data_IF_305943034686
#
_entry.id   IF_305943034686
#
_cell.length_a   1.000
_cell.length_b   1.000
_cell.length_c   1.000
_cell.angle_alpha   90.00
_cell.angle_beta   90.00
_cell.angle_gamma   90.00
#
_symmetry.space_group_name_H-M   'P 1'
#
loop_
_entity.id
_entity.type
_entity.pdbx_description
1 polymer ?
#
# COMPACT_ATOMS: atom_id res chain seq x y z
N UNK A 1 -19.44 16.37 -9.66
CA UNK A 1 -18.83 15.34 -10.32
C UNK A 1 -18.04 14.54 -9.61
N UNK A 2 -17.63 14.82 -8.24
CA UNK A 2 -16.82 14.63 -7.29
C UNK A 2 -16.89 13.97 -6.16
N UNK A 3 -17.74 12.87 -6.42
CA UNK A 3 -18.07 11.69 -5.24
C UNK A 3 -17.00 10.74 -4.90
N UNK A 4 -16.19 10.40 -6.46
CA UNK A 4 -15.44 9.65 -6.31
C UNK A 4 -14.00 9.44 -5.76
N UNK A 5 -13.31 11.05 -6.01
CA UNK A 5 -12.40 11.71 -5.55
C UNK A 5 -12.21 11.54 -3.76
N UNK A 6 -13.64 12.03 -3.23
CA UNK A 6 -14.11 12.45 -1.86
C UNK A 6 -14.11 10.92 -1.00
N UNK A 7 -14.56 9.94 -2.22
CA UNK A 7 -14.65 8.37 -1.56
C UNK A 7 -13.28 7.84 -1.42
N UNK A 8 -12.12 7.67 -2.49
CA UNK A 8 -10.48 7.56 -2.44
C UNK A 8 -9.46 7.83 -1.51
N UNK A 9 -10.12 9.28 -1.30
CA UNK A 9 -9.58 10.01 -0.15
C UNK A 9 -9.86 9.54 1.51
N UNK A 10 -11.09 8.99 1.47
CA UNK A 10 -11.91 8.62 2.72
C UNK A 10 -11.42 7.38 3.00
N UNK A 11 -11.28 6.36 1.61
CA UNK A 11 -10.49 4.96 1.98
C UNK A 11 -9.17 4.99 2.20
N UNK A 12 -8.53 6.01 1.74
CA UNK A 12 -6.17 6.54 1.54
C UNK A 12 -6.50 7.02 3.10
N UNK A 13 -7.14 7.83 4.00
CA UNK A 13 -7.06 7.91 4.72
C UNK A 13 -6.96 7.27 6.16
N UNK A 14 -8.27 6.41 5.89
CA UNK A 14 -8.43 5.12 7.41
C UNK A 14 -7.58 4.02 6.88
N UNK A 15 -7.11 3.77 5.89
CA UNK A 15 -6.50 2.48 5.12
C UNK A 15 -4.71 3.30 5.97
N UNK A 16 -4.58 4.23 6.38
CA UNK A 16 -3.22 4.86 6.42
C UNK A 16 -3.21 5.09 8.16
N UNK A 17 -4.63 5.39 8.57
CA UNK A 17 -4.54 5.43 10.19
C UNK A 17 -4.55 4.22 10.69
N UNK A 18 -4.96 3.08 10.17
CA UNK A 18 -4.79 1.65 11.16
C UNK A 18 -3.49 1.04 10.47
N UNK A 19 -3.07 1.17 9.47
CA UNK A 19 -1.64 1.37 9.28
C UNK A 19 -0.17 2.12 10.35
N UNK A 20 -0.79 3.17 10.32
CA UNK A 20 -0.15 3.99 11.72
C UNK A 20 -0.56 3.36 12.61
N UNK A 21 -1.59 3.21 13.40
CA UNK A 21 -1.97 2.58 14.42
C UNK A 21 -1.17 0.99 14.97
N UNK A 22 -1.03 0.20 14.12
CA UNK A 22 -1.01 -0.83 13.83
C UNK A 22 0.56 -0.77 14.03
N UNK A 23 1.55 -0.38 12.94
CA UNK A 23 3.06 -0.18 12.86
C UNK A 23 3.15 0.80 13.91
N UNK A 24 2.51 1.36 14.88
CA UNK A 24 2.94 2.09 16.00
C UNK A 24 2.75 1.35 17.57
N UNK A 25 1.96 0.71 17.20
CA UNK A 25 1.54 -0.38 18.45
C UNK A 25 2.18 -1.46 18.73
N UNK A 26 2.64 -2.00 17.24
CA UNK A 26 3.57 -3.31 16.85
C UNK A 26 4.88 -2.95 18.08
N UNK A 27 5.45 -2.00 18.74
CA UNK A 27 6.55 -1.61 18.69
C UNK A 27 6.93 -1.21 20.20
N UNK A 28 7.08 -2.49 21.15
CA UNK A 28 7.09 -1.84 22.50
C UNK A 28 8.39 -1.07 22.73
N UNK A 29 7.72 -0.10 23.71
CA UNK A 29 8.55 0.89 24.94
C UNK A 29 10.33 0.49 24.57
N UNK A 30 11.10 0.93 23.44
CA UNK A 30 12.46 1.02 23.77
C UNK A 30 13.08 0.57 22.23
N UNK A 31 12.74 0.11 20.96
CA UNK A 31 13.19 -0.19 20.10
C UNK A 31 12.65 1.11 19.33
N UNK A 32 13.49 1.77 18.26
CA UNK A 32 13.32 2.70 17.42
C UNK A 32 12.82 1.97 16.47
N UNK A 33 11.53 2.06 15.77
CA UNK A 33 11.36 1.24 14.93
C UNK A 33 11.24 1.73 13.45
N UNK A 34 11.80 2.99 13.97
CA UNK A 34 12.64 3.95 12.46
C UNK A 34 11.35 3.87 11.15
N UNK A 35 10.31 2.88 11.28
CA UNK A 35 9.37 3.30 10.37
C UNK A 35 7.90 3.59 10.34
N UNK A 36 7.97 4.52 9.01
CA UNK A 36 6.81 5.79 9.28
C UNK A 36 5.83 5.69 8.31
N UNK A 37 4.58 5.80 8.26
CA UNK A 37 3.49 6.27 7.67
C UNK A 37 3.34 7.05 7.31
N UNK A 38 3.34 7.45 5.36
CA UNK A 38 2.71 8.31 4.81
C UNK A 38 2.22 8.80 3.97
N UNK A 39 1.50 9.58 3.60
CA UNK A 39 -0.01 9.49 2.34
C UNK A 39 0.51 10.37 1.26
N UNK A 40 0.60 9.94 0.19
CA UNK A 40 0.60 10.41 -1.30
C UNK A 40 1.52 11.69 -1.26
N UNK A 41 3.20 10.55 -0.64
CA UNK A 41 4.26 10.87 -0.37
C UNK A 41 4.99 10.78 -1.99
N UNK A 42 5.73 11.24 -2.83
CA UNK A 42 6.38 11.25 -3.89
C UNK A 42 7.39 9.98 -3.82
N UNK A 43 8.02 9.03 -4.34
CA UNK A 43 8.66 8.63 -4.14
C UNK A 43 9.63 8.16 -5.58
N UNK A 44 11.14 8.24 -5.24
CA UNK A 44 11.72 8.38 -6.55
C UNK A 44 13.28 7.89 -6.23
N UNK A 45 13.78 7.46 -7.48
CA UNK A 45 14.99 7.13 -7.23
C UNK A 45 16.38 8.19 -7.17
N UNK A 46 16.96 8.37 -6.09
CA UNK A 46 18.01 8.97 -6.24
C UNK A 46 18.82 9.70 -7.13
N UNK A 47 18.74 9.44 -8.23
CA UNK A 47 19.79 9.56 -9.40
C UNK A 47 18.80 9.87 -10.74
N UNK A 48 19.08 11.25 -10.45
CA UNK A 48 19.32 12.13 -11.80
C UNK A 48 18.05 12.69 -12.82
N UNK A 49 17.03 12.23 -12.36
CA UNK A 49 15.52 13.34 -13.08
C UNK A 49 14.82 12.93 -11.82
N UNK A 50 14.74 14.92 -11.45
CA UNK A 50 13.86 15.00 -10.50
C UNK A 50 12.02 14.91 -11.38
N UNK A 51 11.87 14.98 -12.40
CA UNK A 51 10.67 14.53 -12.63
C UNK A 51 9.94 13.69 -12.73
N UNK A 52 10.61 12.38 -12.60
CA UNK A 52 9.83 11.08 -12.39
C UNK A 52 9.50 10.87 -10.84
N UNK A 53 8.50 10.45 -10.55
CA UNK A 53 8.40 10.09 -9.26
C UNK A 53 6.99 8.91 -9.16
N UNK A 54 6.86 8.20 -8.45
CA UNK A 54 5.47 7.98 -7.88
C UNK A 54 4.82 8.56 -6.78
N UNK A 55 3.28 8.38 -6.99
CA UNK A 55 2.61 8.67 -5.91
C UNK A 55 1.47 7.85 -5.44
N UNK A 56 1.85 6.77 -4.64
CA UNK A 56 1.53 6.05 -3.80
C UNK A 56 0.11 6.64 -3.33
N UNK A 57 -1.01 6.08 -2.38
CA UNK A 57 -1.64 6.10 -1.85
C UNK A 57 -1.18 6.56 -0.34
N UNK A 58 -0.44 5.68 -0.04
CA UNK A 58 0.45 5.38 1.36
C UNK A 58 1.12 4.59 1.07
N UNK A 59 2.37 5.02 1.81
CA UNK A 59 3.48 4.59 2.02
C UNK A 59 4.21 3.74 3.47
N UNK A 60 5.20 2.85 3.29
CA UNK A 60 5.64 2.55 4.88
C UNK A 60 7.38 2.88 4.62
N UNK A 61 7.62 3.50 5.26
CA UNK A 61 9.42 4.23 4.82
C UNK A 61 10.16 4.34 6.30
N UNK A 62 11.66 4.16 6.40
CA UNK A 62 12.42 4.42 7.45
C UNK A 62 12.82 5.85 6.91
N UNK A 63 12.29 6.85 7.26
CA UNK A 63 12.50 7.73 7.09
C UNK A 63 12.73 8.93 8.34
N UNK A 64 14.20 9.09 8.59
CA UNK A 64 14.57 10.19 9.47
C UNK A 64 13.94 11.61 9.62
N UNK A 65 13.62 12.33 8.15
CA UNK A 65 13.02 13.38 8.33
C UNK A 65 11.20 13.52 8.58
N UNK A 66 11.01 14.27 9.34
CA UNK A 66 9.27 14.13 9.59
C UNK A 66 9.05 15.36 7.89
N UNK A 67 10.10 16.05 7.95
CA UNK A 67 9.62 17.36 6.80
C UNK A 67 9.95 17.30 5.34
N UNK A 68 10.49 15.99 5.22
CA UNK A 68 10.99 15.72 3.82
C UNK A 68 9.61 15.71 2.90
N UNK A 69 9.67 16.48 1.47
CA UNK A 69 8.68 16.23 0.64
C UNK A 69 8.35 15.09 -0.65
N UNK A 70 9.80 14.09 -0.04
CA UNK A 70 9.92 12.94 -1.24
C UNK A 70 10.57 11.71 -0.02
N UNK A 71 10.43 10.83 -0.84
CA UNK A 71 11.56 9.58 -0.12
C UNK A 71 12.10 8.70 -1.33
N UNK A 72 13.08 8.02 -1.15
CA UNK A 72 13.99 7.56 -1.70
C UNK A 72 13.38 6.00 -1.72
N UNK A 73 13.43 5.41 -3.13
CA UNK A 73 12.87 3.70 -3.36
C UNK A 73 13.49 3.29 -2.61
N UNK A 74 14.98 3.38 -1.89
CA UNK A 74 15.35 2.45 -1.21
C UNK A 74 15.04 2.60 0.43
N UNK A 75 14.65 3.83 0.94
CA UNK A 75 13.74 4.05 2.38
C UNK A 75 12.61 3.68 2.43
N UNK A 76 11.71 3.41 0.81
CA UNK A 76 10.57 2.67 1.07
C UNK A 76 10.45 1.20 1.17
N UNK A 77 9.33 0.88 2.23
CA UNK A 77 9.72 -0.53 2.46
C UNK A 77 8.22 -1.08 1.79
N UNK A 78 7.55 -0.58 1.85
CA UNK A 78 6.07 -0.83 1.28
C UNK A 78 5.73 0.71 0.43
N UNK A 79 4.82 0.62 -0.92
CA UNK A 79 3.88 1.48 -1.56
C UNK A 79 2.59 0.47 -1.53
N UNK A 80 1.48 1.54 -1.69
CA UNK A 80 0.30 0.86 -1.82
C UNK A 80 -0.71 2.10 -2.14
N UNK A 81 -1.97 1.43 -2.90
CA UNK A 81 -2.89 1.79 -3.95
C UNK A 81 -4.35 1.61 -3.42
N UNK A 82 -5.01 2.83 -3.42
CA UNK A 82 -6.48 2.07 -2.87
C UNK A 82 -7.42 2.15 -4.25
N UNK A 83 -7.26 1.15 -5.11
CA UNK A 83 -8.19 0.50 -6.24
C UNK A 83 -9.76 0.75 -6.67
N UNK A 84 -10.15 1.58 -7.00
CA UNK A 84 -11.53 1.72 -7.65
C UNK A 84 -12.01 0.94 -8.35
N UNK A 85 -12.82 0.36 -8.62
CA UNK A 85 -13.91 -0.32 -9.66
C UNK A 85 -13.52 0.48 -11.03
N UNK A 86 -13.88 1.86 -10.87
CA UNK A 86 -13.53 2.60 -12.38
C UNK A 86 -12.07 3.06 -12.67
N UNK A 87 -10.99 2.39 -11.95
CA UNK A 87 -9.64 3.24 -12.43
C UNK A 87 -9.80 2.29 -13.99
N UNK A 88 -8.82 3.42 -15.00
CA UNK A 88 -8.27 3.18 -16.25
C UNK A 88 -7.44 2.66 -16.63
N UNK A 89 -6.29 3.07 -15.72
CA UNK A 89 -5.07 2.35 -15.47
C UNK A 89 -4.66 0.62 -15.79
N UNK A 90 -3.70 0.27 -16.31
CA UNK A 90 -3.35 -1.09 -16.85
C UNK A 90 -2.63 -1.01 -15.13
N UNK A 91 -3.15 -2.44 -14.50
CA UNK A 91 -2.82 -2.25 -12.64
C UNK A 91 -1.41 -3.27 -13.20
N UNK A 92 -1.05 -4.12 -14.52
CA UNK A 92 0.22 -4.41 -14.94
C UNK A 92 1.26 -3.71 -14.83
N UNK A 93 1.00 -2.46 -16.00
CA UNK A 93 1.87 -1.26 -16.02
C UNK A 93 2.76 -0.42 -14.60
N UNK A 94 1.57 -0.54 -14.07
CA UNK A 94 1.31 0.29 -12.71
C UNK A 94 2.31 -0.76 -11.67
N UNK A 95 2.06 -1.62 -11.75
CA UNK A 95 3.11 -2.39 -10.68
C UNK A 95 4.36 -3.10 -10.77
N UNK A 96 4.63 -2.73 -12.35
CA UNK A 96 5.97 -2.73 -13.38
C UNK A 96 6.61 -1.20 -12.95
N UNK A 97 6.07 0.12 -12.44
CA UNK A 97 6.49 0.99 -12.23
C UNK A 97 7.14 0.92 -10.83
N UNK A 98 6.57 0.52 -9.87
CA UNK A 98 6.75 0.42 -8.63
C UNK A 98 8.14 -0.73 -8.62
N UNK A 99 7.66 -1.51 -8.99
CA UNK A 99 9.11 -2.37 -8.90
C UNK A 99 10.23 -2.22 -9.82
N UNK A 100 10.22 -1.52 -11.07
CA UNK A 100 11.20 -0.88 -11.22
C UNK A 100 11.75 0.23 -11.04
N UNK A 101 11.44 0.42 -9.58
CA UNK A 101 12.31 1.52 -8.02
C UNK A 101 12.46 0.50 -7.38
N UNK A 102 12.56 -0.85 -7.48
CA UNK A 102 13.00 -1.84 -6.55
C UNK A 102 11.96 -1.24 -5.11
N UNK A 103 10.84 -1.30 -4.63
CA UNK A 103 10.13 -1.48 -3.86
C UNK A 103 10.24 -2.73 -3.55
N UNK A 104 10.54 -3.02 -2.08
CA UNK A 104 10.08 -4.44 -2.06
C UNK A 104 8.91 -4.66 -1.75
N UNK A 105 7.51 -4.26 -1.41
CA UNK A 105 6.26 -4.59 -0.92
C UNK A 105 5.56 -3.65 -1.78
N UNK A 106 4.14 -3.98 -2.92
CA UNK A 106 3.41 -3.42 -3.29
C UNK A 106 2.28 -3.87 -2.57
N UNK A 107 1.25 -3.04 -1.83
CA UNK A 107 -0.20 -3.49 -1.28
C UNK A 107 -1.41 -2.70 -2.71
N UNK A 108 -2.13 -3.31 -3.27
CA UNK A 108 -3.63 -3.17 -3.67
C UNK A 108 -4.74 -3.31 -2.58
N UNK A 109 -5.58 -2.35 -2.14
CA UNK A 109 -6.39 -2.15 -1.25
C UNK A 109 -7.41 -2.03 -2.76
N UNK A 110 -8.13 -2.62 -2.87
CA UNK A 110 -9.33 -3.41 -3.82
C UNK A 110 -10.99 -2.69 -3.02
N UNK A 111 -11.08 -1.84 -3.33
CA UNK A 111 -12.44 -1.29 -3.09
C UNK A 111 -14.10 -2.39 -4.24
N UNK A 112 -14.83 -2.64 -2.99
CA UNK A 112 -15.83 -3.46 -3.58
C UNK A 112 -16.86 -2.49 -4.45
N UNK A 113 -17.36 -3.15 -5.12
CA UNK A 113 -19.02 -2.15 -6.18
C UNK A 113 -19.26 -1.09 -5.56
N UNK A 114 -19.72 -1.48 -4.09
CA UNK A 114 -20.49 -0.31 -3.47
C UNK A 114 -19.37 0.94 -3.19
N UNK A 115 -18.41 0.95 -3.47
CA UNK A 115 -17.86 2.08 -3.27
C UNK A 115 -17.54 2.24 -1.39
N UNK A 116 -18.47 1.67 -0.86
CA UNK A 116 -18.03 1.73 0.67
C UNK A 116 -17.43 0.81 1.39
N UNK A 117 -16.74 -0.38 0.92
CA UNK A 117 -16.64 -1.71 1.36
C UNK A 117 -15.21 -1.87 0.56
N UNK A 118 -13.82 -2.30 1.66
CA UNK A 118 -12.56 -3.30 1.07
C UNK A 118 -13.19 -4.19 0.97
N UNK A 119 -12.86 -4.92 -0.30
CA UNK A 119 -13.15 -6.30 -1.05
C UNK A 119 -12.25 -6.84 -0.77
N UNK A 120 -11.09 -6.49 -1.01
CA UNK A 120 -9.59 -7.17 -0.32
C UNK A 120 -8.31 -6.02 -0.59
N UNK A 121 -7.60 -6.43 0.83
CA UNK A 121 -6.28 -6.34 0.03
C UNK A 121 -5.30 -7.60 0.15
N UNK A 122 -4.54 -7.20 -1.37
CA UNK A 122 -3.38 -7.91 -1.94
C UNK A 122 -1.92 -7.41 -1.54
N UNK A 123 -0.90 -8.57 -1.27
CA UNK A 123 0.46 -7.98 -0.80
C UNK A 123 1.40 -8.52 -2.34
N UNK A 124 1.86 -7.90 -2.74
CA UNK A 124 2.76 -8.28 -3.79
C UNK A 124 4.28 -8.21 -3.24
N UNK A 125 4.73 -9.57 -3.39
CA UNK A 125 6.66 -9.26 -3.16
C UNK A 125 7.05 -9.05 -4.64
N UNK A 126 8.20 -8.39 -4.83
CA UNK A 126 9.11 -8.02 -5.36
C UNK A 126 10.08 -9.26 -5.59
N UNK A 127 9.73 -9.28 -7.01
CA UNK A 127 10.88 -10.63 -7.44
C UNK A 127 12.20 -10.46 -8.16
N UNK A 128 13.47 -10.22 -8.09
CA UNK A 128 14.19 -9.63 -9.03
C UNK A 128 14.75 -10.69 -9.59
N UNK A 129 14.66 -11.44 -10.93
CA UNK A 129 15.35 -12.28 -11.33
C UNK A 129 14.45 -13.62 -11.19
N UNK A 130 14.13 -14.11 -12.23
CA UNK A 130 13.02 -16.15 -12.13
C UNK A 130 13.53 -16.40 -13.11
N UNK A 131 13.14 -18.30 -12.66
CA UNK A 131 13.61 -19.16 -13.55
C UNK A 131 12.17 -18.73 -14.85
N UNK A 132 12.85 -18.89 -16.00
CA UNK A 132 12.04 -18.51 -16.96
C UNK A 132 11.94 -20.25 -17.99
N UNK A 133 10.93 -20.40 -18.62
CA UNK A 133 11.28 -21.37 -19.68
C UNK A 133 12.69 -21.13 -20.50
N UNK A 134 13.77 -22.02 -20.98
CA UNK A 134 14.63 -21.65 -22.06
C UNK A 134 14.30 -21.11 -23.42
N UNK A 135 15.07 -19.86 -23.58
CA UNK A 135 14.63 -18.99 -24.41
C UNK A 135 13.51 -18.19 -24.51
N UNK A 136 13.23 -18.32 -23.04
CA UNK A 136 12.49 -17.05 -22.79
C UNK A 136 13.29 -15.97 -21.64
N UNK A 137 13.05 -14.74 -22.08
CA UNK A 137 14.08 -13.20 -21.64
C UNK A 137 12.44 -12.82 -20.93
N UNK A 138 12.58 -12.12 -19.51
CA UNK A 138 11.62 -11.54 -18.45
C UNK A 138 11.64 -10.02 -19.16
N UNK A 139 9.94 -9.35 -19.98
CA UNK A 139 10.29 -8.23 -20.13
C UNK A 139 10.87 -7.07 -18.94
N UNK A 140 10.49 -7.21 -17.82
CA UNK A 140 10.98 -6.49 -16.70
C UNK A 140 11.73 -7.51 -15.47
N UNK A 141 13.20 -6.86 -15.66
CA UNK A 141 14.14 -6.95 -14.76
C UNK A 141 13.65 -7.73 -13.48
N UNK A 142 12.55 -6.73 -13.15
CA UNK A 142 11.82 -7.18 -11.78
C UNK A 142 10.12 -7.30 -12.12
N UNK A 143 9.65 -8.06 -11.04
CA UNK A 143 8.59 -8.11 -11.21
C UNK A 143 7.84 -8.17 -9.30
N UNK A 144 6.38 -8.36 -9.48
CA UNK A 144 5.87 -8.63 -8.20
C UNK A 144 5.41 -9.90 -8.31
N UNK A 145 5.35 -10.66 -7.72
CA UNK A 145 4.23 -12.16 -7.06
C UNK A 145 3.31 -11.63 -6.08
N UNK A 146 2.28 -12.31 -6.41
CA UNK A 146 1.63 -12.23 -4.95
C UNK A 146 1.50 -13.42 -3.78
N UNK A 147 2.01 -12.33 -2.69
CA UNK A 147 2.75 -13.29 -1.52
C UNK A 147 1.73 -13.54 0.09
N UNK A 148 0.44 -12.17 -0.56
CA UNK A 148 -0.26 -12.38 0.55
C UNK A 148 -1.72 -11.85 0.36
N UNK A 149 -3.26 -12.15 0.09
CA UNK A 149 -4.43 -12.39 0.03
C UNK A 149 -4.95 -11.78 1.48
N UNK A 150 -6.04 -10.83 1.83
CA UNK A 150 -6.53 -11.10 2.59
C UNK A 150 -8.18 -10.08 2.57
N UNK A 151 -9.09 -11.20 2.67
CA UNK A 151 -10.93 -10.54 2.35
C UNK A 151 -11.39 -10.86 3.75
N UNK A 152 -12.28 -10.02 3.82
CA UNK A 152 -13.43 -10.08 4.97
C UNK A 152 -13.92 -10.75 5.47
N UNK A 153 -14.35 -11.83 4.24
CA UNK A 153 -14.84 -13.33 4.75
C UNK A 153 -14.00 -14.39 4.62
N UNK A 154 -12.33 -14.24 4.70
CA UNK A 154 -11.74 -15.32 5.05
C UNK A 154 -10.58 -14.94 5.61
N UNK A 155 -10.09 -13.60 6.61
CA UNK A 155 -9.48 -13.38 6.98
C UNK A 155 -10.10 -12.71 8.40
N UNK A 156 -9.95 -12.36 9.80
CA UNK A 156 -10.30 -11.95 10.45
C UNK A 156 -9.41 -9.87 10.03
N UNK A 157 -8.77 -9.95 9.56
CA UNK A 157 -7.84 -8.70 9.40
C UNK A 157 -6.49 -9.02 8.68
N UNK A 158 -5.75 -8.18 8.16
CA UNK A 158 -4.44 -7.85 8.01
C UNK A 158 -3.42 -8.58 8.81
N UNK A 159 -2.50 -9.71 8.45
CA UNK A 159 -1.23 -10.17 9.13
C UNK A 159 -0.74 -9.83 8.15
N UNK A 160 0.83 -9.24 8.46
CA UNK A 160 1.88 -9.18 8.02
C UNK A 160 3.06 -8.81 9.28
N UNK A 161 4.28 -9.39 8.83
CA UNK A 161 5.25 -9.78 10.32
C UNK A 161 6.54 -9.39 9.48
N UNK A 162 7.24 -8.59 8.40
CA UNK A 162 8.35 -8.70 7.68
C UNK A 162 8.22 -7.81 6.32
N UNK A 163 8.77 -7.02 6.19
CA UNK A 163 9.81 -5.94 7.26
C UNK A 163 9.22 -4.98 8.70
N UNK A 164 8.11 -4.88 8.27
CA UNK A 164 7.53 -4.13 9.49
C UNK A 164 6.42 -4.90 10.03
N UNK A 165 6.04 -5.44 11.57
CA UNK A 165 4.74 -5.54 11.90
C UNK A 165 3.63 -5.28 11.33
N UNK A 166 2.81 -5.98 11.15
CA UNK A 166 0.96 -4.56 10.83
C UNK A 166 -0.39 -5.65 11.22
N UNK A 167 -0.49 -5.49 11.89
CA UNK A 167 -1.87 -6.48 12.00
C UNK A 167 -3.39 -5.34 12.38
N UNK A 168 -4.08 -5.63 11.24
CA UNK A 168 -5.29 -4.02 11.21
C UNK A 168 -6.42 -5.19 11.04
N UNK A 169 -7.37 -5.15 12.55
CA UNK A 169 -8.60 -5.92 12.52
C UNK A 169 -9.42 -5.32 11.51
N UNK A 170 -10.49 -6.04 10.42
CA UNK A 170 -11.42 -5.81 9.85
C UNK A 170 -12.85 -5.14 11.14
N UNK A 171 -12.23 -5.13 12.12
CA UNK A 171 -13.78 -5.10 13.13
C UNK A 171 -13.40 -3.83 13.74
N UNK A 172 -12.02 -3.27 13.74
CA UNK A 172 -11.56 -1.87 14.09
C UNK A 172 -12.61 -0.41 14.31
N UNK A 173 -12.74 0.17 14.87
CA UNK A 173 -13.14 0.92 14.65
C UNK A 173 -13.35 2.13 13.82
N UNK A 174 -12.21 2.08 13.09
CA UNK A 174 -11.51 2.76 11.93
C UNK A 174 -12.13 2.23 10.51
N UNK A 175 -11.72 0.92 10.55
CA UNK A 175 -12.15 -0.27 9.51
C UNK A 175 -13.37 -0.74 9.28
N UNK A 176 -14.41 -0.61 10.23
CA UNK A 176 -15.93 -1.21 10.51
C UNK A 176 -16.52 -0.75 9.27
N UNK A 177 -16.43 0.85 9.80
CA UNK A 177 -17.16 1.54 9.06
C UNK A 177 -17.16 1.34 7.22
N UNK A 178 -15.58 0.45 6.85
CA UNK A 178 -15.31 -0.02 5.77
C UNK A 178 -15.33 -1.12 5.50
N UNK A 179 -16.24 -2.25 6.07
CA UNK A 179 -16.64 -3.77 5.80
C UNK A 179 -18.05 -3.47 5.90
N UNK A 180 -18.97 -2.87 6.78
CA UNK A 180 -20.31 -3.06 6.61
C UNK A 180 -20.78 -1.86 6.19
N UNK A 181 -19.83 -1.09 5.22
CA UNK A 181 -20.61 -0.15 4.58
C UNK A 181 -21.80 1.19 4.97
N UNK A 182 -21.37 1.09 6.25
CA UNK A 182 -22.11 1.89 7.00
C UNK A 182 -21.37 3.25 7.39
N UNK A 183 -21.59 4.86 6.65
CA UNK A 183 -20.95 5.68 6.72
C UNK A 183 -21.15 6.20 8.19
N UNK A 184 -20.22 6.64 9.41
CA UNK A 184 -20.30 7.12 10.68
C UNK A 184 -21.19 8.33 9.95
N UNK A 185 -22.58 8.27 10.55
CA UNK A 185 -23.06 9.36 10.89
C UNK A 185 -22.48 10.43 11.52
N UNK A 186 -22.45 12.01 10.78
CA UNK A 186 -21.63 12.81 11.52
C UNK A 186 -22.98 12.88 12.78
N UNK A 187 -22.03 12.73 13.97
CA UNK A 187 -22.97 13.48 15.36
C UNK A 187 -22.18 14.97 15.33
#
# INVERSE_FOLDING_TARGET
MDGGDLLHQNFTNLVSSALRHSVCEGFVVGADSGWQVRKRMRVSVESTDRSEFLLPDFLICHCADPHADRVGAADTALAGDVLSHAEQQDPQLRRTRYADLGIPWYWEVHLGRNALQISCVRAWALAVGGLLPGGAAPLHAANYIVAGEWTPTRAAGIAFGHPFPATVSWAEPTFRSLVTGNSPRRM
#
